data_IF_099605911368
#
_entry.id   IF_099605911368
#
_cell.length_a   1.000
_cell.length_b   1.000
_cell.length_c   1.000
_cell.angle_alpha   90.00
_cell.angle_beta   90.00
_cell.angle_gamma   90.00
#
_symmetry.space_group_name_H-M   'P 1'
#
loop_
_entity.id
_entity.type
_entity.pdbx_description
1 polymer ?
#
# COMPACT_ATOMS: atom_id res chain seq x y z
N UNK A 1 26.38 -2.33 -2.12
CA UNK A 1 24.87 -2.15 -3.22
C UNK A 1 24.31 -1.09 -1.89
N UNK A 2 23.84 0.10 -2.95
CA UNK A 2 22.95 1.05 -1.65
C UNK A 2 21.66 0.89 -1.88
N UNK A 3 21.02 0.20 -0.73
CA UNK A 3 19.71 0.46 -0.60
C UNK A 3 18.86 1.36 -0.92
N UNK A 4 17.92 1.38 -1.59
CA UNK A 4 17.21 2.65 -2.08
C UNK A 4 15.80 2.75 -1.09
N UNK A 5 15.55 2.48 -0.43
CA UNK A 5 14.57 2.70 0.75
C UNK A 5 14.71 1.58 1.65
N UNK A 6 14.09 2.01 2.45
CA UNK A 6 13.94 1.24 3.97
C UNK A 6 12.77 1.77 4.78
N UNK A 7 11.71 0.98 5.36
CA UNK A 7 10.51 1.46 5.78
C UNK A 7 10.72 0.40 7.10
N UNK A 8 10.06 1.06 8.20
CA UNK A 8 9.40 0.25 9.61
C UNK A 8 8.41 -0.03 9.16
N UNK A 9 7.63 -1.28 9.59
CA UNK A 9 6.16 -2.23 9.64
C UNK A 9 5.25 -1.42 10.62
N UNK A 10 4.28 -0.87 10.63
CA UNK A 10 3.12 0.46 11.62
C UNK A 10 3.58 -0.48 12.87
N UNK A 11 3.34 -2.15 13.07
CA UNK A 11 3.25 -3.10 14.19
C UNK A 11 5.27 -3.19 15.08
N UNK A 12 5.70 -1.97 14.19
CA UNK A 12 6.85 -2.00 15.13
C UNK A 12 7.85 -3.07 15.29
N UNK A 13 7.52 -4.22 14.28
CA UNK A 13 8.45 -5.95 14.62
C UNK A 13 9.49 -5.55 13.35
N UNK A 14 9.07 -5.31 12.38
CA UNK A 14 9.72 -5.53 10.71
C UNK A 14 10.40 -3.94 10.68
N UNK A 15 11.32 -4.34 10.15
CA UNK A 15 11.93 -3.44 8.81
C UNK A 15 12.00 -4.19 7.25
N UNK A 16 11.53 -3.47 6.53
CA UNK A 16 11.70 -3.63 5.57
C UNK A 16 13.19 -2.72 4.46
N UNK A 17 13.87 -3.54 3.33
CA UNK A 17 14.54 -2.80 2.40
C UNK A 17 14.77 -3.33 1.06
N UNK A 18 14.70 -2.41 0.25
CA UNK A 18 14.85 -2.62 -1.40
C UNK A 18 15.70 -1.48 -1.75
N UNK A 19 16.06 -2.04 -3.43
CA UNK A 19 17.27 -1.54 -3.75
C UNK A 19 17.36 -1.68 -5.33
N UNK A 20 18.55 -2.23 -5.56
CA UNK A 20 18.61 -2.44 -6.89
C UNK A 20 18.14 -4.19 -7.28
N UNK A 21 18.39 -4.96 -6.27
CA UNK A 21 18.47 -6.27 -5.99
C UNK A 21 16.01 -6.34 -6.73
N UNK A 22 15.97 -7.68 -7.30
CA UNK A 22 14.82 -7.76 -7.19
C UNK A 22 13.82 -8.08 -6.17
N UNK A 23 14.28 -8.00 -5.31
CA UNK A 23 13.87 -8.52 -4.08
C UNK A 23 13.21 -7.48 -2.59
N UNK A 24 12.33 -7.17 -1.96
CA UNK A 24 12.46 -6.83 -0.50
C UNK A 24 12.80 -7.60 0.19
N UNK A 25 14.08 -7.46 1.29
CA UNK A 25 14.15 -8.30 2.27
C UNK A 25 13.47 -7.55 3.68
N UNK A 26 13.20 -8.61 4.54
CA UNK A 26 12.56 -8.07 5.19
C UNK A 26 12.93 -8.78 6.91
N UNK A 27 13.22 -7.73 7.71
CA UNK A 27 13.97 -9.04 9.40
C UNK A 27 12.76 -8.00 10.30
N UNK A 28 12.87 -8.91 10.88
CA UNK A 28 12.63 -8.79 12.38
C UNK A 28 12.95 -8.38 13.22
N UNK A 29 12.72 -7.49 14.20
CA UNK A 29 13.81 -6.20 15.23
C UNK A 29 12.77 -7.08 16.70
N UNK A 30 13.67 -8.33 16.97
CA UNK A 30 13.10 -8.46 18.35
C UNK A 30 14.49 -7.75 19.80
N UNK A 31 13.58 -6.99 20.21
CA UNK A 31 13.20 -6.07 21.82
C UNK A 31 13.45 -7.41 23.09
N UNK A 32 14.34 -6.98 24.31
CA UNK A 32 13.74 -7.56 25.37
C UNK A 32 12.56 -6.55 25.82
N UNK A 33 12.03 -7.52 26.99
CA UNK A 33 10.60 -6.69 28.19
C UNK A 33 11.39 -5.42 28.14
N UNK A 34 12.56 -5.10 28.64
CA UNK A 34 13.34 -4.14 29.51
C UNK A 34 13.70 -2.88 27.96
N UNK A 35 12.91 -2.97 26.73
CA UNK A 35 13.02 -2.25 25.41
C UNK A 35 14.36 -2.37 24.39
N UNK A 36 15.24 -3.37 25.41
CA UNK A 36 17.13 -3.35 25.10
C UNK A 36 16.92 -4.13 23.15
N UNK A 37 17.78 -3.52 22.26
CA UNK A 37 17.74 -4.43 21.50
C UNK A 37 18.16 -5.93 21.71
N UNK A 38 17.90 -6.67 21.52
CA UNK A 38 18.32 -8.14 21.71
C UNK A 38 18.89 -8.76 20.08
N UNK A 39 17.86 -8.37 18.66
CA UNK A 39 18.37 -9.44 17.97
C UNK A 39 17.93 -9.02 16.68
N UNK A 40 18.41 -8.76 15.38
CA UNK A 40 17.87 -8.90 13.51
C UNK A 40 17.85 -9.98 12.98
N UNK A 41 16.29 -10.63 13.09
CA UNK A 41 16.55 -11.81 12.31
C UNK A 41 16.08 -11.70 11.18
N UNK A 42 16.40 -12.55 9.46
CA UNK A 42 15.83 -12.25 8.55
C UNK A 42 14.36 -13.14 9.04
N UNK A 43 12.99 -12.28 8.59
CA UNK A 43 11.78 -12.70 8.67
C UNK A 43 11.48 -13.66 7.18
N UNK A 44 11.43 -12.78 6.38
CA UNK A 44 11.08 -13.45 4.51
C UNK A 44 11.21 -12.19 3.64
N UNK A 45 11.05 -13.01 2.53
CA UNK A 45 11.67 -11.46 1.40
C UNK A 45 10.40 -11.74 0.26
N UNK A 46 10.20 -10.18 -0.23
CA UNK A 46 8.95 -10.40 -1.45
C UNK A 46 9.89 -10.52 -2.75
N UNK A 47 9.54 -11.54 -3.46
CA UNK A 47 10.20 -12.10 -4.54
C UNK A 47 9.65 -12.21 -5.56
N UNK A 48 9.93 -12.33 -6.50
CA UNK A 48 9.33 -12.94 -8.32
C UNK A 48 10.06 -11.57 -8.89
N UNK A 49 9.83 -10.33 -8.81
CA UNK A 49 10.42 -9.18 -10.03
C UNK A 49 11.61 -9.57 -10.86
N UNK A 50 11.24 -9.21 -11.75
CA UNK A 50 12.47 -9.51 -12.56
C UNK A 50 13.76 -8.31 -12.70
N UNK A 51 13.29 -7.39 -12.42
CA UNK A 51 14.33 -6.08 -11.67
C UNK A 51 14.11 -5.56 -10.26
N UNK A 52 14.94 -4.56 -10.35
CA UNK A 52 15.41 -3.85 -8.64
C UNK A 52 13.93 -3.42 -8.41
N UNK A 53 13.54 -3.48 -7.17
CA UNK A 53 12.37 -2.71 -6.22
C UNK A 53 13.03 -1.58 -6.27
N UNK A 54 11.80 -0.27 -6.72
CA UNK A 54 12.50 0.78 -6.39
C UNK A 54 11.61 1.11 -5.14
N UNK A 55 10.32 1.03 -4.85
CA UNK A 55 9.85 1.17 -3.06
C UNK A 55 9.10 0.10 -2.98
N UNK A 56 8.71 -0.06 -1.57
CA UNK A 56 7.37 -0.64 -1.29
C UNK A 56 6.50 -0.24 -0.37
N UNK A 57 5.64 -0.68 0.77
CA UNK A 57 4.77 -0.02 1.43
C UNK A 57 3.96 -1.20 2.62
N UNK A 58 3.76 -0.89 3.45
CA UNK A 58 3.07 -1.64 4.74
C UNK A 58 1.53 -1.44 4.54
N UNK A 59 0.73 -1.62 4.71
CA UNK A 59 -0.77 -1.11 5.36
C UNK A 59 -0.67 -1.27 7.09
N UNK A 60 -2.16 -0.80 7.40
CA UNK A 60 -1.88 -0.12 8.67
C UNK A 60 -1.72 -1.19 9.62
N UNK A 61 -2.03 -2.90 9.76
CA UNK A 61 -2.16 -3.56 10.24
C UNK A 61 -0.79 -4.87 10.40
N UNK A 62 0.09 -4.21 9.01
CA UNK A 62 1.43 -4.98 8.99
C UNK A 62 0.67 -6.31 7.94
N UNK A 63 -0.37 -6.83 7.56
CA UNK A 63 -0.46 -7.81 6.93
C UNK A 63 -0.25 -7.68 5.81
N UNK A 64 -0.32 -6.36 5.11
CA UNK A 64 -0.20 -6.38 3.50
C UNK A 64 1.19 -5.69 3.11
N UNK A 65 1.86 -5.78 2.34
CA UNK A 65 2.62 -4.79 1.44
C UNK A 65 2.23 -5.08 -0.29
N UNK A 66 2.94 -4.11 -0.30
CA UNK A 66 2.83 -3.24 -1.75
C UNK A 66 4.12 -3.02 -2.14
N UNK A 67 4.87 -3.40 -3.10
CA UNK A 67 6.10 -3.57 -3.66
C UNK A 67 5.79 -2.78 -5.91
N UNK A 68 6.53 -2.05 -6.03
CA UNK A 68 7.03 -1.15 -7.00
C UNK A 68 8.10 -1.30 -8.02
N UNK A 69 8.41 -2.13 -8.77
CA UNK A 69 9.56 -2.30 -9.61
C UNK A 69 10.27 -1.34 -10.94
N UNK A 70 11.40 -1.84 -10.98
CA UNK A 70 11.81 -1.11 -12.89
C UNK A 70 11.07 -2.48 -13.87
N UNK A 71 10.49 -3.22 -13.54
CA UNK A 71 10.34 -4.20 -14.42
C UNK A 71 8.94 -3.73 -14.86
N UNK A 72 8.36 -2.52 -14.60
CA UNK A 72 7.22 -2.34 -15.07
C UNK A 72 6.31 -3.19 -14.36
N UNK A 73 6.38 -3.91 -12.85
CA UNK A 73 5.21 -3.70 -12.57
C UNK A 73 5.35 -3.69 -10.77
N UNK A 74 3.86 -3.32 -10.47
CA UNK A 74 3.60 -3.58 -9.01
C UNK A 74 3.11 -5.35 -8.25
N UNK A 75 3.27 -4.85 -7.54
CA UNK A 75 2.83 -6.72 -6.92
C UNK A 75 1.98 -5.98 -5.11
N UNK A 76 1.19 -7.01 -4.62
CA UNK A 76 0.88 -6.99 -3.54
C UNK A 76 0.70 -8.51 -2.95
N UNK A 77 1.14 -8.70 -1.91
CA UNK A 77 1.57 -9.58 -0.85
C UNK A 77 0.58 -9.28 0.36
N UNK A 78 0.25 -10.82 0.82
CA UNK A 78 -0.18 -11.06 2.25
C UNK A 78 1.23 -11.33 3.19
N UNK A 79 1.47 -10.83 4.10
CA UNK A 79 2.35 -10.91 4.60
C UNK A 79 2.46 -11.25 6.08
N UNK A 80 0.88 -11.10 6.43
CA UNK A 80 0.60 -12.42 7.57
C UNK A 80 0.64 -13.32 7.31
N UNK A 81 1.92 -14.36 7.87
CA UNK A 81 2.52 -15.58 7.81
C UNK A 81 3.34 -15.97 9.04
N UNK A 82 3.05 -17.45 9.25
CA UNK A 82 4.44 -17.51 9.98
C UNK A 82 5.36 -17.94 9.99
N UNK A 83 6.00 -16.71 9.78
CA UNK A 83 7.84 -17.12 9.16
C UNK A 83 8.64 -17.89 9.90
N UNK A 84 8.56 -17.84 11.17
CA UNK A 84 9.18 -18.40 11.75
C UNK A 84 9.05 -20.42 11.59
N UNK A 85 7.86 -20.23 11.11
CA UNK A 85 7.89 -21.93 10.83
C UNK A 85 8.21 -21.96 8.83
N UNK A 86 9.04 -21.01 8.27
CA UNK A 86 8.85 -21.14 7.22
C UNK A 86 7.80 -20.84 6.15
N UNK A 87 6.45 -20.36 6.95
CA UNK A 87 5.58 -19.69 5.80
C UNK A 87 6.38 -18.71 4.75
N UNK A 88 6.17 -18.42 3.44
CA UNK A 88 6.39 -17.60 2.73
C UNK A 88 5.14 -16.32 2.27
N UNK A 89 5.89 -15.43 1.93
CA UNK A 89 4.41 -14.30 1.98
C UNK A 89 4.06 -15.05 0.62
N UNK A 90 2.12 -14.74 0.44
CA UNK A 90 1.79 -15.11 -0.37
C UNK A 90 1.53 -13.59 -1.58
N UNK A 91 1.94 -14.24 -2.52
CA UNK A 91 1.42 -13.05 -3.67
C UNK A 91 -0.31 -13.08 -4.16
N UNK A 92 -0.74 -11.68 -3.63
CA UNK A 92 -2.35 -11.54 -4.06
C UNK A 92 -2.36 -11.04 -5.49
N UNK A 93 -1.73 -10.30 -5.75
CA UNK A 93 -2.01 -9.71 -7.36
C UNK A 93 -0.75 -9.31 -7.67
N UNK A 94 -0.52 -9.10 -9.52
CA UNK A 94 0.17 -8.14 -9.79
C UNK A 94 -0.32 -7.37 -10.86
N UNK A 95 0.12 -6.32 -10.71
CA UNK A 95 -0.57 -5.69 -11.96
C UNK A 95 0.28 -4.54 -12.53
N UNK A 96 0.21 -4.08 -14.27
CA UNK A 96 1.45 -3.30 -14.61
C UNK A 96 1.25 -1.58 -14.50
N UNK A 97 2.26 -0.89 -14.73
CA UNK A 97 1.77 0.42 -14.49
C UNK A 97 3.23 0.99 -16.00
N UNK A 98 2.66 2.07 -16.29
CA UNK A 98 3.87 2.96 -17.18
C UNK A 98 4.79 3.13 -17.06
N UNK A 99 6.00 2.31 -17.29
CA UNK A 99 7.28 2.75 -16.74
C UNK A 99 8.03 3.63 -17.89
N UNK A 100 9.00 4.08 -17.41
CA UNK A 100 9.61 5.17 -18.36
C UNK A 100 11.11 5.72 -17.79
N UNK A 101 11.60 4.37 -17.15
CA UNK A 101 13.09 4.05 -16.92
C UNK A 101 13.31 4.81 -15.48
N UNK A 102 12.50 5.72 -15.04
CA UNK A 102 12.73 6.40 -14.01
C UNK A 102 12.23 5.59 -12.36
N UNK A 103 12.77 5.91 -11.29
CA UNK A 103 11.90 5.65 -10.50
C UNK A 103 10.72 6.14 -9.69
N UNK A 104 9.68 5.04 -9.47
CA UNK A 104 8.34 4.91 -8.93
C UNK A 104 8.41 5.06 -7.35
N UNK A 105 7.52 5.70 -6.78
CA UNK A 105 7.17 5.42 -5.05
C UNK A 105 5.69 4.43 -5.23
N UNK A 106 5.50 4.13 -4.01
CA UNK A 106 4.53 3.40 -4.16
C UNK A 106 4.08 3.76 -2.48
N UNK A 107 2.59 3.77 -2.69
CA UNK A 107 1.96 3.88 -0.97
C UNK A 107 0.89 2.80 -1.11
N UNK A 108 0.78 2.21 -0.10
CA UNK A 108 -0.79 1.32 0.53
C UNK A 108 -1.66 1.83 1.26
N UNK A 109 -3.03 1.98 1.36
CA UNK A 109 -4.00 2.68 1.83
C UNK A 109 -4.15 1.63 3.16
N UNK A 110 -4.30 2.32 4.23
CA UNK A 110 -4.72 1.39 5.32
C UNK A 110 -5.09 0.34 5.57
N UNK A 111 -6.13 0.17 5.11
CA UNK A 111 -7.05 -1.14 4.84
C UNK A 111 -6.43 -1.92 3.60
N UNK A 112 -5.37 -1.63 2.97
CA UNK A 112 -5.06 -2.22 1.99
C UNK A 112 -5.70 -2.32 0.46
N UNK A 113 -7.05 -1.79 0.21
CA UNK A 113 -7.82 -1.90 -0.66
C UNK A 113 -7.78 -0.70 -2.02
N UNK A 114 -6.68 -0.10 -1.63
CA UNK A 114 -5.77 1.25 -2.64
C UNK A 114 -4.47 1.28 -2.51
N UNK A 115 -3.73 1.09 -3.97
CA UNK A 115 -2.31 1.20 -4.26
C UNK A 115 -2.45 2.87 -5.28
N UNK A 116 -1.52 3.57 -4.50
CA UNK A 116 -1.21 5.06 -5.08
C UNK A 116 0.53 4.82 -5.33
N UNK A 117 0.38 4.61 -6.70
CA UNK A 117 1.71 4.79 -7.18
C UNK A 117 1.84 6.16 -7.87
N UNK A 118 3.29 6.73 -7.65
CA UNK A 118 3.63 7.97 -8.05
C UNK A 118 4.91 7.61 -9.05
N UNK A 119 4.73 8.06 -9.79
CA UNK A 119 6.12 8.24 -11.64
C UNK A 119 6.20 9.55 -12.10
N UNK A 120 7.37 9.90 -12.04
CA UNK A 120 7.55 10.97 -12.75
C UNK A 120 6.25 12.34 -12.06
N UNK A 121 5.65 12.94 -12.66
CA UNK A 121 5.00 14.00 -12.20
C UNK A 121 3.34 13.38 -12.13
N UNK A 122 3.42 12.46 -12.52
CA UNK A 122 1.70 11.37 -12.74
C UNK A 122 1.85 10.80 -10.95
N UNK A 123 0.12 10.77 -10.56
CA UNK A 123 -0.04 9.81 -9.60
C UNK A 123 -1.37 8.93 -10.06
N UNK A 124 -1.24 7.42 -9.65
CA UNK A 124 -2.04 6.40 -10.10
C UNK A 124 -2.40 5.77 -9.23
N UNK A 125 -4.28 5.76 -9.09
CA UNK A 125 -4.76 5.35 -7.92
C UNK A 125 -5.37 4.11 -8.09
N UNK A 126 -4.92 2.86 -7.80
CA UNK A 126 -5.16 1.47 -8.59
C UNK A 126 -6.35 0.76 -7.63
N UNK A 127 -6.67 0.42 -7.59
CA UNK A 127 -7.76 -0.56 -6.90
C UNK A 127 -7.22 -2.23 -6.47
N UNK A 128 -7.05 -1.81 -5.49
CA UNK A 128 -6.04 -3.41 -5.25
C UNK A 128 -6.66 -4.48 -4.91
N UNK A 129 -8.11 -4.50 -5.51
CA UNK A 129 -8.91 -5.89 -5.00
C UNK A 129 -8.92 -6.22 -6.87
N UNK A 130 -9.64 -5.34 -7.66
CA UNK A 130 -9.52 -5.74 -9.27
C UNK A 130 -8.03 -5.98 -9.84
N UNK A 131 -7.39 -4.99 -9.46
CA UNK A 131 -5.82 -4.62 -9.81
C UNK A 131 -5.84 -3.56 -10.97
N UNK A 132 -7.19 -3.07 -11.03
CA UNK A 132 -7.01 -1.64 -12.51
C UNK A 132 -6.72 -0.60 -12.32
N UNK A 133 -6.37 0.10 -12.61
CA UNK A 133 -6.11 1.72 -12.76
C UNK A 133 -7.91 2.33 -12.52
N UNK A 134 -7.85 3.22 -11.28
CA UNK A 134 -9.24 3.51 -11.36
C UNK A 134 -9.39 5.41 -11.76
N UNK A 135 -7.93 5.72 -11.39
CA UNK A 135 -7.63 7.09 -11.78
C UNK A 135 -6.19 7.14 -11.89
N UNK A 136 -5.73 8.25 -13.43
CA UNK A 136 -4.47 8.67 -13.29
C UNK A 136 -5.01 10.30 -13.45
N UNK A 137 -3.63 11.11 -12.48
CA UNK A 137 -3.32 12.13 -12.13
C UNK A 137 -2.56 13.17 -13.31
N UNK A 138 -2.00 13.40 -14.34
CA UNK A 138 -1.30 14.00 -15.05
C UNK A 138 -0.78 15.18 -14.14
N UNK A 139 1.28 15.16 -14.45
CA UNK A 139 1.17 16.90 -14.51
C UNK A 139 1.04 17.07 -12.99
N UNK A 140 1.30 16.46 -11.69
CA UNK A 140 0.86 16.88 -10.67
C UNK A 140 1.94 17.86 -10.05
N UNK A 141 2.82 17.62 -10.43
CA UNK A 141 4.14 18.69 -10.24
C UNK A 141 5.05 19.15 -11.77
N UNK A 142 5.52 19.88 -11.80
CA UNK A 142 6.59 20.06 -13.09
C UNK A 142 7.78 19.14 -12.87
N UNK A 143 8.08 18.97 -11.75
CA UNK A 143 9.54 17.55 -10.88
C UNK A 143 8.59 16.20 -10.88
N UNK A 144 9.71 15.23 -10.66
CA UNK A 144 9.38 13.97 -10.07
C UNK A 144 8.49 14.11 -8.70
N UNK A 145 7.35 13.53 -8.58
CA UNK A 145 6.86 13.20 -7.47
C UNK A 145 8.21 12.22 -6.33
N UNK A 146 8.48 13.06 -5.21
CA UNK A 146 9.30 12.03 -4.47
C UNK A 146 8.96 11.44 -3.57
N UNK A 147 7.82 11.07 -2.84
CA UNK A 147 7.33 10.38 -1.88
C UNK A 147 5.52 10.58 -2.32
N UNK A 148 4.42 9.39 -1.87
CA UNK A 148 3.53 9.14 -1.55
C UNK A 148 3.50 8.62 -0.29
N UNK A 149 1.85 8.88 -0.03
CA UNK A 149 1.29 8.32 1.53
C UNK A 149 0.03 8.62 1.52
N UNK A 150 -0.94 7.69 2.21
CA UNK A 150 -2.33 7.76 2.39
C UNK A 150 -2.10 8.70 4.26
N UNK A 151 -3.09 9.20 4.30
CA UNK A 151 -3.55 9.72 6.25
C UNK A 151 -3.75 8.62 6.71
N UNK A 152 -3.91 8.46 8.03
CA UNK A 152 -4.55 7.46 8.61
C UNK A 152 -5.42 6.37 8.54
N UNK A 153 -6.37 7.68 8.29
CA UNK A 153 -7.78 7.21 7.83
C UNK A 153 -7.95 7.05 6.68
N UNK A 154 -7.20 6.55 5.64
CA UNK A 154 -7.24 6.63 4.25
C UNK A 154 -8.57 7.45 3.45
N UNK A 155 -8.78 8.50 3.88
CA UNK A 155 -9.39 9.34 3.45
C UNK A 155 -8.60 10.33 2.07
N UNK A 156 -7.50 10.68 2.24
CA UNK A 156 -6.28 11.74 1.67
C UNK A 156 -5.22 10.97 1.27
N UNK A 157 -5.02 10.81 0.03
CA UNK A 157 -3.35 10.79 -0.72
C UNK A 157 -2.23 12.14 -0.82
N UNK A 158 -0.88 12.25 0.50
CA UNK A 158 -0.42 12.88 0.25
C UNK A 158 0.34 12.60 -1.22
N UNK A 159 1.26 13.67 -1.85
CA UNK A 159 2.19 13.75 -2.79
C UNK A 159 3.21 14.93 -2.10
N UNK A 160 4.25 14.49 -2.43
CA UNK A 160 5.58 15.71 -2.42
C UNK A 160 6.35 15.64 -3.75
N UNK A 161 6.56 16.79 -4.04
CA UNK A 161 7.17 17.53 -5.09
C UNK A 161 7.44 18.96 -5.43
N UNK A 162 8.42 19.09 -6.02
CA UNK A 162 8.67 20.61 -6.31
C UNK A 162 8.73 22.19 -5.00
N UNK A 163 9.19 21.28 -4.10
CA UNK A 163 9.16 21.88 -2.50
C UNK A 163 7.64 21.82 -2.18
N UNK A 164 6.75 21.56 -2.86
CA UNK A 164 5.06 21.64 -2.66
C UNK A 164 4.60 19.83 -1.79
N UNK A 165 3.47 19.92 -1.02
CA UNK A 165 3.12 18.74 -0.52
C UNK A 165 1.44 18.91 -1.11
N UNK A 166 0.76 18.00 -2.51
CA UNK A 166 -0.13 18.16 -2.68
C UNK A 166 -1.26 16.98 -1.60
N UNK A 167 -2.40 17.50 -1.66
CA UNK A 167 -3.18 16.46 -0.83
C UNK A 167 -4.76 16.76 -1.85
N UNK A 168 -4.67 15.11 -2.16
CA UNK A 168 -5.86 14.71 -3.21
C UNK A 168 -7.35 13.91 -2.28
N UNK A 169 -8.08 13.85 -2.64
CA UNK A 169 -9.04 13.20 -1.80
C UNK A 169 -9.03 11.19 -2.26
N UNK A 170 -9.26 10.73 -1.26
CA UNK A 170 -8.73 8.99 -1.95
C UNK A 170 -10.04 8.08 -2.50
N UNK A 171 -11.08 9.29 -3.71
CA UNK A 171 -11.82 8.74 -4.22
C UNK A 171 -11.98 7.22 -4.28
N UNK A 172 -11.25 6.53 -5.06
CA UNK A 172 -11.13 5.10 -5.48
C UNK A 172 -11.25 3.95 -3.83
N UNK A 173 -10.45 5.16 -2.54
CA UNK A 173 -11.03 3.92 -1.53
C UNK A 173 -12.42 4.26 -1.22
N UNK A 174 -12.74 5.20 -1.30
CA UNK A 174 -14.49 5.34 -0.95
C UNK A 174 -15.37 4.31 -1.80
N UNK A 175 -14.92 4.40 -3.27
CA UNK A 175 -15.90 3.46 -4.00
C UNK A 175 -15.39 1.73 -3.64
N UNK A 176 -14.05 1.40 -3.04
CA UNK A 176 -13.61 -0.06 -2.85
C UNK A 176 -14.27 -0.38 -1.50
N UNK A 177 -14.32 0.99 -0.83
CA UNK A 177 -14.80 0.37 0.61
C UNK A 177 -16.45 0.10 0.28
N UNK A 178 -17.15 0.52 -0.55
CA UNK A 178 -18.39 0.62 -0.65
C UNK A 178 -18.45 -0.44 -1.10
N UNK A 179 -18.16 -1.01 -1.90
CA UNK A 179 -17.83 -2.91 -2.75
C UNK A 179 -17.65 -4.01 -1.20
N UNK A 180 -16.42 -3.36 -0.61
CA UNK A 180 -16.47 -4.69 0.69
C UNK A 180 -17.37 -4.48 1.73
N UNK A 181 -17.75 -3.17 1.85
CA UNK A 181 -18.91 -3.22 2.90
C UNK A 181 -20.23 -3.76 2.60
N UNK A 182 -20.30 -3.65 1.05
CA UNK A 182 -21.90 -4.07 0.69
C UNK A 182 -21.65 -5.89 0.41
N UNK A 183 -20.21 -6.28 0.01
CA UNK A 183 -19.91 -7.79 0.02
C UNK A 183 -20.31 -7.94 1.89
N UNK A 184 -19.68 -7.60 2.99
CA UNK A 184 -19.64 -7.59 3.91
C UNK A 184 -21.24 -7.79 4.95
N UNK A 185 -22.03 -7.03 4.20
CA UNK A 185 -23.55 -6.98 4.80
C UNK A 185 -23.88 -8.29 4.05
N UNK A 186 -24.05 -8.78 2.75
CA UNK A 186 -24.65 -10.46 2.23
C UNK A 186 -24.08 -11.01 3.10
N UNK A 187 -23.04 -11.19 3.33
CA UNK A 187 -22.61 -12.90 4.58
C UNK A 187 -23.87 -12.69 5.56
N UNK A 188 -23.68 -14.67 5.92
CA UNK A 188 -24.52 -14.97 6.63
C UNK A 188 -24.02 -14.25 8.16
N UNK A 189 -24.97 -14.01 9.08
CA UNK A 189 -24.33 -14.24 10.52
C UNK A 189 -23.75 -12.75 10.86
N UNK A 190 -23.69 -11.70 9.88
CA UNK A 190 -23.63 -10.13 10.44
C UNK A 190 -24.58 -9.82 11.85
N UNK A 191 -24.35 -9.46 12.89
CA UNK A 191 -24.82 -8.95 13.91
C UNK A 191 -25.78 -7.74 13.41
N UNK A 192 -26.68 -6.93 13.81
CA UNK A 192 -27.62 -5.89 13.34
C UNK A 192 -26.54 -4.84 14.07
N UNK A 193 -25.90 -4.50 14.93
CA UNK A 193 -24.92 -3.79 14.93
C UNK A 193 -23.76 -3.35 13.83
N UNK A 194 -23.77 -4.26 13.85
CA UNK A 194 -22.31 -4.46 11.85
C UNK A 194 -23.22 -4.15 11.22
N UNK A 195 -24.68 -4.24 10.96
CA UNK A 195 -25.10 -3.80 9.92
C UNK A 195 -25.32 -2.42 9.35
N UNK A 196 -26.28 -1.90 10.96
CA UNK A 196 -25.82 -0.41 10.67
C UNK A 196 -25.55 -0.05 10.88
N UNK A 197 -23.79 -0.01 11.45
CA UNK A 197 -22.69 0.42 11.26
C UNK A 197 -22.15 0.75 9.61
N UNK A 198 -22.58 -0.32 8.52
CA UNK A 198 -22.17 -0.93 7.63
C UNK A 198 -22.78 0.39 6.56
N UNK A 199 -24.16 -0.17 7.07
CA UNK A 199 -25.28 1.03 6.61
C UNK A 199 -24.75 2.47 5.97
N UNK A 200 -24.41 2.86 7.71
CA UNK A 200 -24.21 4.23 7.61
C UNK A 200 -23.14 4.46 6.91
N UNK A 201 -22.21 3.87 6.63
CA UNK A 201 -20.60 3.93 6.28
C UNK A 201 -21.08 3.99 4.77
N UNK A 202 -21.85 2.95 3.95
CA UNK A 202 -21.91 3.15 2.98
C UNK A 202 -22.82 4.23 2.26
N UNK A 203 -23.71 4.65 3.43
CA UNK A 203 -24.54 6.01 2.83
C UNK A 203 -23.69 7.55 2.87
N UNK A 204 -22.96 7.32 3.96
CA UNK A 204 -21.82 8.94 3.61
C UNK A 204 -20.85 8.49 2.82
N UNK A 205 -20.56 7.39 2.02
CA UNK A 205 -19.67 7.20 1.62
C UNK A 205 -19.89 7.68 -0.02
N UNK A 206 -21.13 7.08 -0.10
CA UNK A 206 -22.12 7.81 -0.98
C UNK A 206 -22.11 9.06 -1.66
N UNK A 207 -22.75 9.76 -0.15
CA UNK A 207 -23.24 10.91 -0.23
C UNK A 207 -21.93 11.73 -0.82
N UNK A 208 -20.87 11.65 -0.17
CA UNK A 208 -19.45 12.32 -0.39
C UNK A 208 -19.28 12.10 -1.95
N UNK A 209 -19.19 10.96 -2.38
CA UNK A 209 -19.46 10.72 -3.72
C UNK A 209 -19.92 11.29 -5.05
N UNK A 210 -21.30 11.11 -4.50
CA UNK A 210 -22.05 12.76 -5.29
C UNK A 210 -21.59 13.86 -5.09
N UNK A 211 -21.24 14.37 -3.88
CA UNK A 211 -20.75 15.64 -3.67
C UNK A 211 -19.30 16.34 -4.61
N UNK A 212 -18.91 15.17 -5.04
CA UNK A 212 -17.61 15.40 -6.00
C UNK A 212 -17.72 15.09 -7.35
N UNK A 213 -19.12 15.38 -8.45
CA UNK A 213 -19.05 14.58 -9.42
C UNK A 213 -20.00 15.58 -9.24
#
# INVERSE_FOLDING_TARGET
MNNLTAKVSPCGTFVGASGFAPDVKVWQVAFAKSGEFKSINRAFELTGHSSGVYDFAFNADSSLMATVSKDGTWRLFNVKIEYNQGEEPHLIKTGKYKTDGKRACVALSPDGNVIALARSSSLTLVNALSGEVDKEIPNIYSGPVTKVLFDAAGDYVLTAGDRHVRVFHNVTGHKTNILVWKKKLSEPGVSSATRDRLTKNIAEAEAFLKSIN
#
